data_IF_781552870504
#
_entry.id   IF_781552870504
#
_cell.length_a   1.000
_cell.length_b   1.000
_cell.length_c   1.000
_cell.angle_alpha   90.00
_cell.angle_beta   90.00
_cell.angle_gamma   90.00
#
_symmetry.space_group_name_H-M   'P 1'
#
loop_
_entity.id
_entity.type
_entity.pdbx_description
1 polymer ?
#
# COMPACT_ATOMS: atom_id res chain seq x y z
N UNK A 1 -11.49 -13.18 23.09
CA UNK A 1 -11.53 -12.39 23.76
C UNK A 1 -11.15 -10.95 23.71
N UNK A 2 -9.74 -10.32 23.89
CA UNK A 2 -9.23 -8.79 23.29
C UNK A 2 -9.13 -8.23 22.09
N UNK A 3 -9.12 -9.39 20.70
CA UNK A 3 -9.66 -8.99 19.28
C UNK A 3 -10.85 -9.01 18.79
N UNK A 4 -12.07 -9.30 20.11
CA UNK A 4 -13.86 -9.34 20.10
C UNK A 4 -14.29 -8.52 20.23
N UNK A 5 -13.68 -8.19 21.47
CA UNK A 5 -13.76 -6.60 22.21
C UNK A 5 -13.21 -5.26 21.23
N UNK A 6 -12.12 -5.15 20.90
CA UNK A 6 -11.91 -4.28 19.49
C UNK A 6 -12.12 -4.34 18.39
N UNK A 7 -12.42 -5.59 17.47
CA UNK A 7 -13.12 -5.48 16.65
C UNK A 7 -14.63 -6.49 16.06
N UNK A 8 -15.07 -6.81 17.18
CA UNK A 8 -15.97 -7.58 17.22
C UNK A 8 -15.94 -9.32 16.91
N UNK A 9 -17.19 -9.70 16.91
CA UNK A 9 -17.26 -11.21 16.63
C UNK A 9 -16.44 -11.59 15.23
N UNK A 10 -16.43 -10.62 14.15
CA UNK A 10 -16.03 -10.88 12.63
C UNK A 10 -14.75 -10.92 12.77
N UNK A 11 -13.78 -10.21 13.47
CA UNK A 11 -12.61 -9.17 13.58
C UNK A 11 -12.40 -8.25 12.51
N UNK A 12 -13.69 -7.29 12.18
CA UNK A 12 -14.11 -6.57 11.61
C UNK A 12 -13.61 -4.83 11.83
N UNK A 13 -13.56 -3.98 10.63
CA UNK A 13 -13.30 -2.71 11.25
C UNK A 13 -14.44 -2.32 11.58
N UNK A 14 -15.75 -2.42 11.62
CA UNK A 14 -17.15 -1.92 11.42
C UNK A 14 -17.64 -1.65 13.26
N UNK A 15 -16.73 -2.68 13.95
CA UNK A 15 -16.69 -2.40 15.14
C UNK A 15 -16.07 -1.52 15.80
N UNK A 16 -14.86 -0.83 15.26
CA UNK A 16 -13.97 0.12 15.53
C UNK A 16 -14.69 1.38 15.75
N UNK A 17 -14.94 2.09 17.24
CA UNK A 17 -15.47 2.92 17.73
C UNK A 17 -14.53 4.65 17.64
N UNK A 18 -14.82 5.40 17.13
CA UNK A 18 -14.39 6.64 17.45
C UNK A 18 -14.28 6.67 19.35
N UNK A 19 -14.65 5.98 19.91
CA UNK A 19 -14.47 6.47 21.37
C UNK A 19 -14.14 5.97 22.16
N UNK A 20 -12.88 6.79 22.86
CA UNK A 20 -12.00 5.82 24.22
C UNK A 20 -12.83 4.93 24.40
N UNK A 21 -13.89 5.31 25.41
CA UNK A 21 -14.81 4.64 26.18
C UNK A 21 -14.99 3.00 26.22
N UNK A 22 -14.98 2.98 24.60
CA UNK A 22 -15.30 1.67 24.05
C UNK A 22 -14.26 0.41 24.14
N UNK A 23 -12.77 0.86 24.67
CA UNK A 23 -11.89 0.23 24.66
C UNK A 23 -11.56 0.46 26.14
N UNK A 24 -12.08 1.12 27.19
CA UNK A 24 -12.13 0.80 28.70
C UNK A 24 -12.20 -0.75 29.50
N UNK A 25 -12.82 -1.81 28.46
CA UNK A 25 -13.04 -2.69 28.83
C UNK A 25 -11.78 -3.90 28.80
N UNK A 26 -10.85 -3.31 27.54
CA UNK A 26 -9.44 -3.75 27.02
C UNK A 26 -8.88 -3.58 28.25
N UNK A 27 -8.55 -2.51 28.53
CA UNK A 27 -7.86 -1.72 29.27
C UNK A 27 -7.85 -2.51 30.94
N UNK A 28 -8.57 -2.70 31.49
CA UNK A 28 -8.97 -3.56 32.48
C UNK A 28 -9.12 -5.06 32.45
N UNK A 29 -9.06 -5.88 31.01
CA UNK A 29 -9.06 -6.96 31.26
C UNK A 29 -7.66 -7.98 31.82
N UNK A 30 -6.29 -7.49 31.81
CA UNK A 30 -5.25 -8.11 31.69
C UNK A 30 -4.78 -8.77 30.76
N UNK A 31 -3.85 -8.71 30.40
CA UNK A 31 -2.91 -9.62 28.75
C UNK A 31 -3.18 -10.73 28.52
N UNK A 32 -4.55 -11.28 28.51
CA UNK A 32 -5.08 -13.06 28.52
C UNK A 32 -4.09 -13.36 27.50
N UNK A 33 -2.88 -12.74 27.07
CA UNK A 33 -2.09 -14.05 25.80
C UNK A 33 -1.52 -15.46 26.66
N UNK A 34 -0.84 -15.80 26.18
CA UNK A 34 -0.84 -17.32 26.40
C UNK A 34 1.18 -16.90 27.29
N UNK A 35 1.50 -15.61 26.67
CA UNK A 35 2.96 -14.86 26.51
C UNK A 35 2.88 -13.61 27.35
N UNK A 36 3.11 -12.99 28.46
CA UNK A 36 2.92 -11.53 28.77
C UNK A 36 4.53 -11.17 28.16
N UNK A 37 4.80 -10.13 27.69
CA UNK A 37 6.18 -9.25 27.30
C UNK A 37 5.43 -7.83 28.02
N UNK A 38 6.31 -7.60 28.81
CA UNK A 38 6.69 -5.42 28.69
C UNK A 38 7.66 -5.31 27.81
N UNK A 39 7.37 -3.84 27.38
CA UNK A 39 8.01 -2.97 26.49
C UNK A 39 9.66 -3.16 26.73
N UNK A 40 10.13 -3.62 28.07
CA UNK A 40 11.27 -3.85 28.26
C UNK A 40 11.85 -5.58 28.06
N UNK A 41 10.68 -6.25 27.59
CA UNK A 41 10.85 -7.72 27.41
C UNK A 41 11.44 -7.50 25.92
N UNK A 42 10.15 -7.22 25.52
CA UNK A 42 10.52 -6.78 23.54
C UNK A 42 11.24 -6.47 23.05
N UNK A 43 11.95 -5.01 23.99
CA UNK A 43 13.29 -4.29 23.22
C UNK A 43 15.03 -5.54 23.46
N UNK A 44 14.78 -6.57 24.35
CA UNK A 44 15.59 -7.09 24.37
C UNK A 44 16.29 -8.14 23.16
N UNK A 45 17.78 -8.50 22.73
CA UNK A 45 18.23 -8.79 22.31
C UNK A 45 17.76 -10.30 21.82
N UNK A 46 17.29 -10.75 23.12
CA UNK A 46 16.87 -12.18 23.03
C UNK A 46 15.24 -12.15 22.89
N UNK A 47 14.65 -11.50 22.64
CA UNK A 47 13.14 -11.59 22.24
C UNK A 47 13.31 -12.26 20.98
N UNK A 48 12.15 -12.87 20.56
CA UNK A 48 11.87 -13.82 19.30
C UNK A 48 10.54 -13.55 19.32
N UNK A 49 10.12 -13.23 18.03
CA UNK A 49 8.31 -13.48 18.08
C UNK A 49 7.91 -14.51 16.67
N UNK A 50 6.49 -14.83 17.47
CA UNK A 50 6.31 -16.28 16.25
C UNK A 50 6.90 -15.66 15.04
N UNK A 51 7.37 -16.69 14.09
CA UNK A 51 7.98 -16.04 12.46
C UNK A 51 6.45 -16.29 11.89
N UNK A 52 5.27 -16.74 12.40
CA UNK A 52 4.16 -16.90 11.26
C UNK A 52 3.03 -15.83 11.75
N UNK A 53 2.92 -15.73 10.85
CA UNK A 53 1.47 -14.49 11.25
C UNK A 53 0.54 -15.07 11.39
N UNK A 54 -0.18 -16.55 10.90
CA UNK A 54 -1.29 -16.86 10.66
C UNK A 54 -1.18 -18.32 9.73
N UNK A 55 -2.30 -18.54 8.90
CA UNK A 55 -2.75 -19.80 8.25
C UNK A 55 -3.16 -19.51 7.01
N UNK A 56 -3.31 -20.23 5.81
CA UNK A 56 -3.69 -20.06 4.46
C UNK A 56 -4.67 -20.70 4.56
N UNK A 57 -5.88 -19.88 3.89
CA UNK A 57 -7.53 -20.76 4.22
C UNK A 57 -7.57 -22.31 3.57
N UNK A 58 -7.67 -23.01 3.50
CA UNK A 58 -7.97 -24.66 2.96
C UNK A 58 -6.71 -25.28 3.75
N UNK A 59 -5.40 -25.27 3.11
CA UNK A 59 -4.45 -26.01 3.56
C UNK A 59 -3.64 -25.98 4.59
N UNK A 60 -4.43 -25.03 5.58
CA UNK A 60 -3.39 -24.79 6.88
C UNK A 60 -1.83 -24.48 6.78
N UNK A 61 -1.56 -23.76 5.71
CA UNK A 61 0.32 -23.26 5.24
C UNK A 61 0.38 -22.31 6.35
N UNK A 62 1.45 -22.55 6.83
CA UNK A 62 1.45 -21.17 7.69
C UNK A 62 2.10 -19.83 7.00
N UNK A 63 1.89 -18.85 6.83
CA UNK A 63 1.94 -17.75 6.25
C UNK A 63 2.66 -16.21 7.34
N UNK A 64 4.21 -16.16 6.78
CA UNK A 64 4.58 -14.62 7.23
C UNK A 64 4.31 -13.65 6.15
N UNK A 65 4.05 -12.17 6.87
CA UNK A 65 3.78 -11.35 5.80
C UNK A 65 4.88 -10.24 6.53
N UNK A 66 5.59 -9.42 5.18
CA UNK A 66 6.49 -8.24 5.50
C UNK A 66 5.36 -6.94 5.08
N UNK A 67 5.51 -6.06 5.64
CA UNK A 67 4.62 -4.31 5.26
C UNK A 67 5.50 -4.09 3.96
N UNK A 68 5.39 -3.20 3.14
CA UNK A 68 6.11 -2.55 2.13
C UNK A 68 6.70 -1.28 2.76
N UNK A 69 6.01 -1.19 3.67
CA UNK A 69 7.16 0.27 4.33
C UNK A 69 7.04 -0.04 5.77
N UNK A 70 8.09 0.52 6.58
CA UNK A 70 8.68 0.22 8.10
C UNK A 70 7.93 1.01 8.82
N UNK A 71 7.28 0.94 10.01
CA UNK A 71 7.10 1.62 11.33
C UNK A 71 7.24 3.46 10.99
N UNK A 72 8.55 3.51 11.38
CA UNK A 72 8.32 5.19 11.26
C UNK A 72 7.71 5.95 9.79
N UNK A 73 7.69 5.16 8.54
CA UNK A 73 7.21 5.45 7.46
C UNK A 73 5.74 5.29 7.40
N UNK A 74 5.02 4.25 8.24
CA UNK A 74 3.79 4.15 8.00
C UNK A 74 3.12 5.15 9.47
N UNK A 75 3.86 5.78 10.79
CA UNK A 75 3.56 6.76 11.54
C UNK A 75 3.49 8.01 10.20
N UNK A 76 4.14 8.19 9.70
CA UNK A 76 3.87 9.35 8.93
C UNK A 76 2.94 9.87 8.13
N UNK A 77 2.71 8.24 6.97
CA UNK A 77 1.79 8.39 5.93
C UNK A 77 0.23 8.55 6.89
N UNK A 78 0.14 8.09 8.05
CA UNK A 78 -1.12 7.93 9.21
C UNK A 78 -0.92 9.72 9.93
N UNK A 79 0.09 9.89 9.75
CA UNK A 79 -0.23 11.49 10.22
C UNK A 79 -0.39 12.41 9.09
N UNK A 80 -0.11 12.36 7.98
CA UNK A 80 -0.93 13.30 6.40
C UNK A 80 -2.74 12.32 6.29
N UNK A 81 -2.52 11.13 6.45
CA UNK A 81 -4.16 10.61 6.38
C UNK A 81 -5.38 11.31 7.48
N UNK A 82 -4.36 11.61 8.70
CA UNK A 82 -5.19 11.99 9.83
C UNK A 82 -5.43 13.36 9.46
N UNK A 83 -4.49 14.30 9.15
CA UNK A 83 -4.20 15.52 9.27
C UNK A 83 -5.87 15.68 7.98
N UNK A 84 -6.06 15.45 6.62
CA UNK A 84 -6.99 15.37 6.13
C UNK A 84 -8.40 14.74 6.39
N UNK A 85 -8.48 13.36 6.87
CA UNK A 85 -9.47 13.10 7.32
C UNK A 85 -10.14 13.71 8.07
N UNK A 86 -9.39 14.70 9.08
CA UNK A 86 -10.18 15.09 10.70
C UNK A 86 -10.21 16.63 10.26
N UNK A 87 -9.57 16.76 8.86
CA UNK A 87 -9.83 18.34 9.15
C UNK A 87 -8.78 19.29 9.67
N UNK A 88 -7.69 18.97 10.49
CA UNK A 88 -6.84 19.33 10.97
C UNK A 88 -6.07 20.48 10.23
N UNK A 89 -6.43 21.69 10.49
CA UNK A 89 -5.22 22.86 9.71
C UNK A 89 -4.22 23.31 10.17
N UNK A 90 -3.49 23.87 9.62
CA UNK A 90 -1.93 23.99 10.39
C UNK A 90 -2.01 25.78 9.71
N UNK A 91 -1.65 26.08 10.73
CA UNK A 91 -1.05 27.77 10.64
C UNK A 91 -0.59 28.20 9.17
N UNK A 92 -0.75 29.01 8.96
CA UNK A 92 0.14 29.70 7.42
C UNK A 92 1.63 29.63 7.29
N UNK A 93 2.18 28.69 6.41
CA UNK A 93 3.75 29.01 6.65
C UNK A 93 3.73 27.16 7.51
N UNK A 94 3.52 26.86 7.92
CA UNK A 94 3.35 25.62 9.20
C UNK A 94 2.93 24.53 8.49
N UNK A 95 2.68 24.39 6.76
CA UNK A 95 2.57 22.72 6.52
C UNK A 95 3.65 21.97 6.53
N UNK A 96 3.89 21.07 6.62
CA UNK A 96 4.52 19.76 6.43
C UNK A 96 5.26 19.45 5.14
N UNK A 97 6.53 19.17 4.88
CA UNK A 97 7.40 18.79 3.95
C UNK A 97 6.78 17.30 3.03
N UNK A 98 6.90 17.83 1.50
CA UNK A 98 6.44 16.73 0.76
C UNK A 98 6.49 15.42 1.13
N UNK A 99 8.54 15.56 1.52
CA UNK A 99 8.54 13.41 1.66
C UNK A 99 8.49 13.46 3.17
N UNK A 100 8.09 12.19 2.98
CA UNK A 100 7.52 11.28 4.05
C UNK A 100 8.87 10.77 4.49
N UNK A 101 10.21 11.79 5.36
CA UNK A 101 11.62 11.47 5.93
C UNK A 101 11.35 11.32 7.41
N UNK A 102 11.41 9.48 7.71
CA UNK A 102 11.59 9.54 8.92
C UNK A 102 12.76 9.67 10.12
N UNK A 103 13.76 10.86 9.52
CA UNK A 103 14.30 11.56 10.12
C UNK A 103 13.28 12.80 10.95
N UNK A 104 12.51 13.23 10.58
CA UNK A 104 11.49 14.21 10.76
C UNK A 104 10.31 13.83 11.27
N UNK A 105 10.35 12.34 11.74
CA UNK A 105 9.46 11.72 12.29
C UNK A 105 8.71 13.03 13.35
N UNK A 106 9.74 13.20 14.72
CA UNK A 106 9.08 13.69 15.88
C UNK A 106 8.77 15.06 15.41
N UNK A 107 9.78 15.68 14.58
CA UNK A 107 9.87 16.97 13.91
C UNK A 107 8.07 17.58 13.28
N UNK A 108 8.00 16.44 12.82
CA UNK A 108 6.56 16.66 11.93
C UNK A 108 5.56 16.72 13.06
N UNK A 109 5.56 15.99 13.93
CA UNK A 109 4.13 15.15 14.89
C UNK A 109 4.81 16.91 16.22
N UNK A 110 5.65 16.98 16.63
CA UNK A 110 6.02 18.08 17.04
C UNK A 110 5.47 19.42 16.26
N UNK A 111 5.64 19.59 14.68
CA UNK A 111 4.87 20.98 14.25
C UNK A 111 3.48 20.75 14.50
N UNK A 112 3.18 19.83 14.61
CA UNK A 112 1.29 19.27 14.78
C UNK A 112 0.69 19.40 15.83
N UNK A 113 1.26 18.99 16.49
CA UNK A 113 0.93 19.83 18.16
C UNK A 113 1.29 21.08 18.34
N UNK A 114 2.20 21.55 17.92
CA UNK A 114 2.45 23.16 18.16
C UNK A 114 1.58 24.62 17.28
N UNK A 115 1.29 23.76 16.07
CA UNK A 115 0.51 24.76 14.83
C UNK A 115 -0.52 24.31 14.60
N UNK A 116 -0.97 22.95 14.81
CA UNK A 116 -2.45 22.55 14.04
C UNK A 116 -3.40 22.61 15.05
N UNK A 117 -4.83 22.96 14.44
CA UNK A 117 -6.51 23.05 15.09
C UNK A 117 -7.12 22.33 14.55
N UNK A 118 -7.81 21.70 15.42
CA UNK A 118 -8.85 20.57 15.29
C UNK A 118 -10.14 21.06 15.63
N UNK A 119 -11.31 21.88 14.75
CA UNK A 119 -12.00 22.87 15.01
C UNK A 119 -11.76 23.91 15.38
N UNK A 120 -12.32 24.46 16.48
CA UNK A 120 -12.14 25.96 17.30
C UNK A 120 -11.08 25.79 17.44
N UNK A 121 -10.21 24.58 18.23
CA UNK A 121 -9.10 24.56 19.30
C UNK A 121 -7.67 24.38 18.99
N UNK A 122 -7.12 24.62 19.35
CA UNK A 122 -5.66 24.45 18.62
C UNK A 122 -5.47 23.48 19.89
N UNK A 123 -4.46 21.94 18.96
CA UNK A 123 -4.22 20.94 19.30
C UNK A 123 -3.42 21.09 21.18
N UNK A 124 -2.17 21.97 20.70
CA UNK A 124 -1.32 22.56 21.81
C UNK A 124 -2.31 22.31 23.14
N UNK A 125 -3.37 23.04 23.30
CA UNK A 125 -4.36 23.08 24.44
C UNK A 125 -4.78 21.77 24.88
N UNK A 126 -4.82 20.91 24.08
CA UNK A 126 -5.40 19.19 24.69
C UNK A 126 -4.90 18.55 24.06
N UNK A 127 -3.31 18.19 24.54
CA UNK A 127 -2.52 17.30 23.92
C UNK A 127 -2.87 15.59 24.25
N UNK A 128 -4.04 15.88 25.44
CA UNK A 128 -4.37 14.62 25.78
C UNK A 128 -5.31 13.94 24.83
N UNK A 129 -6.08 14.94 24.65
CA UNK A 129 -7.33 14.40 24.01
C UNK A 129 -6.73 14.27 22.28
N UNK A 130 -5.87 15.07 21.41
CA UNK A 130 -5.11 14.64 20.49
C UNK A 130 -4.87 13.19 20.52
N UNK A 131 -3.73 12.97 21.54
CA UNK A 131 -3.19 11.17 21.38
C UNK A 131 -4.20 10.71 21.58
N UNK A 132 -5.09 10.27 22.32
CA UNK A 132 -6.32 9.82 22.55
C UNK A 132 -7.33 9.39 21.05
N UNK A 133 -7.02 10.44 20.35
CA UNK A 133 -7.75 10.25 18.93
C UNK A 133 -7.12 9.74 17.79
N UNK A 134 -5.71 10.17 18.15
CA UNK A 134 -5.04 9.64 16.90
C UNK A 134 -4.61 8.27 17.00
N UNK A 135 -4.62 7.87 18.54
CA UNK A 135 -4.00 6.39 19.13
C UNK A 135 -5.43 5.53 17.80
N UNK A 136 -6.61 5.82 18.20
CA UNK A 136 -7.46 5.54 17.80
C UNK A 136 -7.81 5.38 16.17
N UNK A 137 -7.36 6.41 15.74
CA UNK A 137 -6.75 6.40 14.10
C UNK A 137 -5.97 5.63 13.45
N UNK A 138 -5.33 5.52 14.49
CA UNK A 138 -3.67 4.82 14.28
C UNK A 138 -4.62 3.08 14.07
N UNK A 139 -5.44 2.86 14.61
CA UNK A 139 -5.08 1.47 15.08
C UNK A 139 -6.45 1.52 13.62
N UNK A 140 -7.24 2.32 13.21
CA UNK A 140 -8.18 1.57 12.11
C UNK A 140 -7.31 1.74 11.08
N UNK A 141 -6.66 2.74 10.92
CA UNK A 141 -5.91 3.00 9.59
C UNK A 141 -4.73 1.72 9.47
N UNK A 142 -4.44 1.05 10.84
CA UNK A 142 -3.57 -0.11 10.24
C UNK A 142 -4.50 -1.07 9.73
N UNK A 143 -5.77 -1.60 10.82
CA UNK A 143 -6.70 -2.62 10.07
C UNK A 143 -6.74 -2.11 8.86
N UNK A 144 -6.94 -0.99 7.97
CA UNK A 144 -7.06 -0.55 6.51
C UNK A 144 -5.98 -1.00 5.75
N UNK A 145 -4.61 -0.61 6.65
CA UNK A 145 -3.81 -0.72 5.88
C UNK A 145 -3.17 -2.36 5.31
N UNK A 146 -3.10 -2.66 6.40
CA UNK A 146 -3.20 -4.50 6.74
C UNK A 146 -4.27 -5.61 5.79
N UNK A 147 -5.64 -4.37 5.36
CA UNK A 147 -6.47 -5.49 4.49
C UNK A 147 -6.33 -5.21 3.00
N UNK A 148 -6.17 -3.81 2.56
CA UNK A 148 -6.37 -3.02 1.56
C UNK A 148 -5.04 -2.68 0.45
N UNK A 149 -4.04 -2.48 1.71
CA UNK A 149 -2.64 -2.36 1.01
C UNK A 149 -1.91 -3.39 0.35
N UNK A 150 -1.02 -3.83 -0.64
CA UNK A 150 -0.33 -4.91 -0.76
C UNK A 150 0.58 -5.19 0.23
N UNK A 151 0.91 -6.15 0.69
CA UNK A 151 2.38 -6.95 1.75
C UNK A 151 3.04 -7.67 0.79
N UNK A 152 4.34 -7.90 1.31
CA UNK A 152 5.33 -9.24 1.14
C UNK A 152 4.41 -10.51 2.05
N UNK A 153 4.47 -11.96 1.07
CA UNK A 153 3.74 -13.17 1.37
C UNK A 153 5.02 -14.02 1.35
N UNK A 154 4.98 -14.56 2.53
CA UNK A 154 6.23 -16.28 2.44
C UNK A 154 4.98 -16.94 3.14
N UNK A 155 4.53 -18.29 2.37
CA UNK A 155 4.20 -19.03 2.71
C UNK A 155 4.54 -20.45 2.52
N UNK A 156 4.61 -21.27 3.73
CA UNK A 156 5.88 -22.51 4.05
C UNK A 156 7.24 -21.79 4.34
N UNK A 157 7.77 -22.54 3.87
CA UNK A 157 9.20 -22.45 3.38
C UNK A 157 9.40 -21.36 2.29
N UNK A 158 8.84 -20.64 1.65
CA UNK A 158 8.89 -19.71 0.87
C UNK A 158 10.03 -18.45 1.27
N UNK A 159 11.35 -18.20 0.81
CA UNK A 159 12.47 -17.20 0.79
C UNK A 159 12.17 -15.72 0.11
N UNK A 160 11.62 -16.01 -0.84
CA UNK A 160 11.74 -14.88 -2.08
C UNK A 160 10.47 -14.21 -1.59
N UNK A 161 9.01 -14.65 -1.08
CA UNK A 161 7.90 -14.42 -1.22
C UNK A 161 7.47 -13.79 -2.37
N UNK A 162 6.02 -13.23 -2.33
CA UNK A 162 5.12 -13.01 -3.11
C UNK A 162 4.51 -11.46 -2.91
N UNK A 163 3.95 -10.68 -3.63
CA UNK A 163 3.04 -9.42 -3.27
C UNK A 163 1.71 -10.29 -3.47
N UNK A 164 1.17 -10.07 -2.26
CA UNK A 164 -0.36 -10.41 -2.22
C UNK A 164 -0.98 -9.34 -1.07
N UNK A 165 -2.41 -9.35 -1.52
CA UNK A 165 -3.74 -8.37 -0.94
C UNK A 165 -4.23 -9.30 -0.61
N UNK A 166 -4.54 -9.80 1.01
CA UNK A 166 -4.75 -10.60 2.09
C UNK A 166 -5.73 -9.68 3.39
N UNK A 167 -6.44 -10.35 3.50
CA UNK A 167 -7.48 -9.99 4.79
C UNK A 167 -7.48 -11.14 5.66
N UNK A 168 -7.59 -11.05 7.10
CA UNK A 168 -7.57 -11.46 8.10
C UNK A 168 -8.72 -11.85 8.21
N UNK A 169 -9.49 -13.26 7.98
CA UNK A 169 -10.14 -14.16 8.50
C UNK A 169 -10.89 -14.53 9.86
N UNK A 170 -11.61 -15.00 10.47
CA UNK A 170 -12.27 -16.12 11.09
C UNK A 170 -13.45 -17.00 10.58
N UNK A 171 -12.88 -18.44 10.98
CA UNK A 171 -13.76 -19.77 11.27
C UNK A 171 -14.28 -19.79 12.73
N UNK A 172 -15.40 -20.35 12.76
CA UNK A 172 -15.56 -21.14 13.67
C UNK A 172 -15.68 -19.66 15.17
N UNK A 173 -16.25 -20.35 16.21
CA UNK A 173 -17.41 -19.70 17.08
C UNK A 173 -16.26 -19.94 18.86
N UNK A 174 -16.51 -18.65 19.75
CA UNK A 174 -16.12 -19.21 21.05
C UNK A 174 -14.36 -20.03 20.94
N UNK A 175 -13.82 -20.69 21.98
CA UNK A 175 -12.58 -21.34 21.66
C UNK A 175 -12.17 -21.77 20.43
N UNK A 176 -13.53 -22.58 19.49
CA UNK A 176 -13.33 -23.07 18.42
C UNK A 176 -12.91 -22.05 17.01
N UNK A 177 -12.50 -20.81 17.76
CA UNK A 177 -12.38 -19.93 16.23
C UNK A 177 -10.88 -19.80 16.07
N UNK A 178 -10.61 -19.68 14.95
CA UNK A 178 -9.36 -20.02 14.37
C UNK A 178 -9.15 -18.73 12.79
N UNK A 179 -8.39 -18.26 13.09
CA UNK A 179 -7.92 -17.59 12.26
C UNK A 179 -6.88 -17.52 11.14
N UNK A 180 -7.31 -17.15 9.71
CA UNK A 180 -6.83 -17.46 9.03
C UNK A 180 -6.94 -16.41 7.74
N UNK A 181 -5.97 -16.53 6.69
CA UNK A 181 -5.71 -15.57 5.57
C UNK A 181 -6.68 -16.08 4.45
N UNK A 182 -7.02 -14.93 3.70
CA UNK A 182 -7.72 -15.12 2.52
C UNK A 182 -7.46 -13.91 1.56
N UNK A 183 -7.76 -13.80 -0.11
CA UNK A 183 -7.80 -12.44 -0.54
C UNK A 183 -8.59 -11.59 -0.37
N UNK A 184 -8.28 -10.45 -0.19
CA UNK A 184 -9.14 -9.54 0.43
C UNK A 184 -10.42 -9.54 -0.71
N UNK A 185 -11.72 -9.21 -0.21
CA UNK A 185 -13.00 -9.43 -0.90
C UNK A 185 -12.94 -8.14 -1.13
N UNK A 186 -13.34 -7.64 -2.60
CA UNK A 186 -13.05 -6.38 -3.32
C UNK A 186 -14.97 -6.65 -3.92
N UNK A 187 -15.71 -6.50 -3.02
CA UNK A 187 -17.42 -7.28 -3.70
C UNK A 187 -18.55 -6.25 -3.21
N UNK A 188 -19.18 -5.80 -3.81
CA UNK A 188 -20.27 -5.52 -3.57
C UNK A 188 -21.54 -6.45 -3.41
N UNK A 189 -22.81 -5.42 -2.67
CA UNK A 189 -23.44 -6.46 -1.64
C UNK A 189 -24.09 -7.83 -2.43
N UNK A 190 -24.27 -8.71 -1.99
CA UNK A 190 -24.85 -9.96 -3.13
C UNK A 190 -24.41 -10.31 -3.87
N UNK A 191 -22.95 -9.90 -3.93
CA UNK A 191 -22.25 -10.14 -4.88
C UNK A 191 -21.64 -12.18 -5.49
N UNK A 192 -21.34 -12.46 -6.51
CA UNK A 192 -20.80 -14.20 -6.30
C UNK A 192 -19.29 -13.71 -6.28
N UNK A 193 -18.56 -14.76 -5.44
CA UNK A 193 -17.25 -14.89 -6.02
C UNK A 193 -16.38 -15.28 -6.71
N UNK A 194 -17.20 -16.07 -8.06
CA UNK A 194 -16.31 -15.31 -9.16
C UNK A 194 -16.29 -14.50 -10.13
N UNK A 195 -17.51 -13.30 -9.70
CA UNK A 195 -17.53 -11.75 -10.01
C UNK A 195 -16.65 -11.39 -9.40
N UNK A 196 -16.16 -11.15 -8.43
CA UNK A 196 -15.25 -9.88 -7.60
C UNK A 196 -14.15 -10.90 -7.62
N UNK A 197 -13.43 -11.84 -7.86
CA UNK A 197 -11.93 -12.18 -7.46
C UNK A 197 -11.30 -12.02 -8.84
N UNK A 198 -11.27 -11.56 -10.03
CA UNK A 198 -10.51 -10.89 -10.23
C UNK A 198 -10.15 -9.64 -9.63
N UNK A 199 -11.06 -8.86 -9.71
CA UNK A 199 -11.05 -7.43 -9.01
C UNK A 199 -9.71 -6.96 -7.95
N UNK A 200 -9.52 -8.71 -6.99
CA UNK A 200 -8.37 -8.29 -6.11
C UNK A 200 -6.88 -8.52 -6.95
N UNK A 201 -7.20 -9.72 -7.81
CA UNK A 201 -5.62 -9.17 -9.04
C UNK A 201 -5.49 -8.57 -9.70
N UNK A 202 -6.75 -7.25 -10.12
CA UNK A 202 -6.60 -6.04 -10.76
C UNK A 202 -5.40 -4.74 -9.89
N UNK A 203 -6.12 -4.92 -8.50
CA UNK A 203 -5.81 -4.47 -7.09
C UNK A 203 -4.30 -4.55 -6.85
N UNK A 204 -3.97 -5.99 -7.19
CA UNK A 204 -2.74 -6.08 -6.71
C UNK A 204 -1.28 -6.37 -8.09
N UNK A 205 -1.88 -6.09 -9.10
CA UNK A 205 -1.68 -5.68 -10.36
C UNK A 205 -0.89 -4.14 -9.74
N UNK A 206 -1.99 -3.56 -9.98
CA UNK A 206 -1.55 -1.46 -9.84
C UNK A 206 -1.04 -1.22 -9.00
N UNK A 207 -1.17 -1.85 -7.40
CA UNK A 207 -0.28 -1.63 -6.30
C UNK A 207 1.08 -2.12 -6.86
N UNK A 208 0.93 -3.33 -7.46
CA UNK A 208 2.38 -3.83 -7.18
C UNK A 208 3.44 -2.93 -8.20
N UNK A 209 2.65 -2.35 -9.31
CA UNK A 209 2.89 -1.47 -10.05
C UNK A 209 3.63 0.27 -9.68
N UNK A 210 2.44 0.05 -8.43
CA UNK A 210 3.01 1.45 -7.71
C UNK A 210 4.55 1.12 -7.03
N UNK A 211 4.28 0.12 -6.10
CA UNK A 211 5.19 -0.03 -5.21
C UNK A 211 6.88 -0.19 -5.71
N UNK A 212 6.80 -0.96 -7.19
CA UNK A 212 8.24 -0.85 -7.74
C UNK A 212 8.38 0.24 -8.78
N UNK A 213 7.49 0.83 -8.88
CA UNK A 213 8.10 2.49 -9.24
C UNK A 213 7.86 3.85 -8.23
N UNK A 214 7.68 3.43 -7.38
CA UNK A 214 8.42 4.66 -6.22
C UNK A 214 9.17 3.62 -5.01
N UNK A 215 10.88 3.59 -5.16
CA UNK A 215 11.20 3.20 -4.98
C UNK A 215 11.64 3.10 -3.65
N UNK A 216 11.87 4.55 -3.21
CA UNK A 216 11.76 5.37 -1.93
C UNK A 216 10.18 5.53 -1.39
N UNK A 217 10.37 4.98 0.26
CA UNK A 217 9.70 4.87 1.17
C UNK A 217 8.97 6.13 1.58
N UNK A 218 10.11 7.47 0.96
CA UNK A 218 9.77 9.03 1.16
C UNK A 218 8.91 9.54 0.50
N UNK A 219 8.73 8.70 -0.78
CA UNK A 219 7.93 9.09 -1.94
C UNK A 219 6.68 8.08 -2.44
N UNK A 220 6.43 7.48 -1.34
CA UNK A 220 5.35 6.69 -1.97
C UNK A 220 3.95 7.38 -1.48
N UNK A 221 3.43 8.43 -2.06
CA UNK A 221 2.42 8.92 -1.37
C UNK A 221 1.10 8.35 -1.81
N UNK A 222 1.07 7.31 -2.73
CA UNK A 222 0.04 6.84 -3.09
C UNK A 222 -0.64 5.93 -2.19
N UNK A 223 0.28 5.53 -0.95
CA UNK A 223 -0.39 4.69 0.23
C UNK A 223 -1.23 5.76 0.98
N UNK A 224 -0.21 6.78 1.02
CA UNK A 224 -1.46 8.06 1.86
C UNK A 224 -2.89 8.13 1.35
N UNK A 225 -2.65 8.45 0.02
CA UNK A 225 -3.76 8.73 -1.04
C UNK A 225 -5.17 7.96 -1.28
N UNK A 226 -4.30 6.34 -0.98
CA UNK A 226 -5.70 5.46 -1.33
C UNK A 226 -6.00 5.45 0.40
N UNK A 227 -4.94 5.68 1.19
CA UNK A 227 -5.54 5.62 2.67
C UNK A 227 -6.75 6.57 3.16
N UNK A 228 -6.72 7.72 2.75
CA UNK A 228 -7.64 8.74 2.78
C UNK A 228 -8.78 8.10 1.89
N UNK A 229 -8.76 7.93 1.15
CA UNK A 229 -9.83 7.43 0.09
C UNK A 229 -10.71 6.53 0.58
N UNK A 230 -9.81 5.28 1.13
CA UNK A 230 -10.14 4.09 2.47
C UNK A 230 -11.25 4.77 3.20
N UNK A 231 -10.97 5.81 4.24
CA UNK A 231 -11.49 6.72 4.84
C UNK A 231 -12.68 6.74 4.81
N UNK A 232 -12.74 7.33 3.44
CA UNK A 232 -14.08 8.42 3.00
C UNK A 232 -15.32 6.85 3.08
N UNK A 233 -16.24 7.51 3.49
CA UNK A 233 -17.50 6.28 4.08
C UNK A 233 -18.72 6.14 2.97
N UNK A 234 -18.35 7.07 1.97
CA UNK A 234 -18.83 7.12 0.35
C UNK A 234 -17.91 5.96 -0.31
N UNK A 235 -16.72 5.58 -0.41
CA UNK A 235 -16.00 4.91 -0.92
C UNK A 235 -16.59 3.53 -1.24
N UNK A 236 -16.55 3.22 -2.36
CA UNK A 236 -17.00 1.94 -2.96
C UNK A 236 -15.87 0.72 -3.06
N UNK A 237 -15.60 0.28 -1.79
CA UNK A 237 -14.03 -0.59 -1.59
C UNK A 237 -13.91 -1.42 -3.22
N UNK A 238 -14.91 -1.98 -3.63
CA UNK A 238 -14.90 -2.55 -5.33
C UNK A 238 -13.92 -2.07 -6.10
N UNK A 239 -14.32 -0.79 -6.04
CA UNK A 239 -13.67 0.44 -7.08
C UNK A 239 -11.62 0.72 -6.63
N UNK A 240 -11.17 -0.01 -5.52
CA UNK A 240 -9.59 0.17 -4.81
C UNK A 240 -8.31 -0.07 -6.39
N UNK A 241 -9.24 -0.65 -6.92
CA UNK A 241 -8.31 -1.16 -8.25
C UNK A 241 -8.36 0.13 -9.33
N UNK A 242 -9.66 1.17 -9.34
CA UNK A 242 -9.81 2.06 -10.01
C UNK A 242 -9.53 3.12 -9.45
N UNK A 243 -9.29 3.49 -8.14
CA UNK A 243 -8.88 4.31 -7.83
C UNK A 243 -7.06 4.56 -7.58
N UNK A 244 -6.59 3.08 -7.09
CA UNK A 244 -5.19 3.20 -7.86
C UNK A 244 -4.54 3.36 -8.81
N UNK A 245 -5.45 2.86 -10.01
CA UNK A 245 -5.24 3.67 -11.57
C UNK A 245 -5.20 5.14 -11.12
N UNK A 246 -6.20 5.56 -11.00
CA UNK A 246 -6.23 6.96 -11.16
C UNK A 246 -5.03 7.42 -10.55
N UNK A 247 -4.61 7.37 -9.05
CA UNK A 247 -3.87 7.77 -8.51
C UNK A 247 -2.62 7.61 -9.28
N UNK A 248 -1.98 6.44 -10.32
CA UNK A 248 -0.77 5.95 -11.25
C UNK A 248 -1.09 7.48 -12.50
N UNK A 249 -2.37 7.11 -12.97
CA UNK A 249 -2.47 8.63 -14.17
C UNK A 249 -2.37 10.04 -13.43
N UNK A 250 -2.50 10.10 -12.61
CA UNK A 250 -2.16 11.94 -11.74
C UNK A 250 -0.52 12.20 -11.53
N UNK A 251 -0.35 10.89 -11.11
CA UNK A 251 1.68 10.94 -11.16
C UNK A 251 2.10 11.08 -12.59
N UNK A 252 1.49 9.91 -13.68
CA UNK A 252 1.71 10.50 -14.59
C UNK A 252 2.01 11.65 -15.50
N UNK A 253 0.43 11.91 -15.26
CA UNK A 253 0.34 13.65 -16.14
C UNK A 253 1.39 14.93 -14.92
N UNK A 254 1.39 14.70 -14.24
CA UNK A 254 2.03 15.51 -13.75
C UNK A 254 3.59 15.37 -13.67
N UNK A 255 3.91 14.38 -14.07
CA UNK A 255 5.84 14.05 -13.89
C UNK A 255 6.12 13.54 -15.11
N UNK A 256 5.41 13.43 -16.24
CA UNK A 256 5.85 12.88 -17.51
C UNK A 256 4.92 14.33 -18.43
N UNK A 257 3.55 13.99 -18.64
CA UNK A 257 2.67 15.19 -19.75
C UNK A 257 3.28 16.68 -18.72
N UNK A 258 2.77 17.52 -17.87
CA UNK A 258 3.26 18.14 -17.63
C UNK A 258 4.82 19.14 -18.24
N UNK A 259 6.32 18.58 -17.90
CA UNK A 259 7.45 18.35 -17.69
C UNK A 259 7.60 17.74 -19.22
N UNK A 260 7.20 17.31 -20.31
CA UNK A 260 8.01 16.76 -21.56
C UNK A 260 7.50 16.89 -23.24
N UNK A 261 7.36 18.41 -23.28
CA UNK A 261 7.08 18.81 -24.75
C UNK A 261 8.75 19.92 -24.77
N UNK A 262 9.33 19.83 -24.26
CA UNK A 262 10.64 20.96 -24.13
C UNK A 262 12.03 20.39 -23.94
N UNK A 263 12.01 18.90 -23.45
CA UNK A 263 13.44 18.34 -23.16
C UNK A 263 13.48 16.94 -23.72
N UNK A 264 13.17 16.62 -24.38
CA UNK A 264 12.98 15.05 -24.87
C UNK A 264 14.07 15.09 -26.13
N UNK A 265 15.68 15.87 -26.01
CA UNK A 265 16.28 15.54 -26.60
C UNK A 265 17.23 14.28 -26.36
N UNK A 266 17.49 13.50 -27.56
CA UNK A 266 18.44 12.87 -27.84
C UNK A 266 19.32 11.98 -26.60
N UNK A 267 18.38 11.03 -26.07
CA UNK A 267 19.77 10.17 -25.51
C UNK A 267 20.42 9.23 -26.79
N UNK A 268 21.75 9.22 -26.44
CA UNK A 268 22.81 8.40 -27.36
C UNK A 268 22.71 6.92 -26.62
N UNK A 269 22.34 5.76 -26.86
CA UNK A 269 22.34 4.71 -26.09
C UNK A 269 24.17 3.98 -26.65
N UNK A 270 24.78 3.87 -25.99
CA UNK A 270 26.11 3.53 -26.19
C UNK A 270 25.61 1.90 -26.00
N UNK A 271 26.35 1.44 -26.79
CA UNK A 271 26.25 -0.29 -27.74
C UNK A 271 26.49 -1.26 -26.69
N UNK A 272 25.70 -2.41 -26.44
CA UNK A 272 25.66 -3.73 -26.94
C UNK A 272 24.73 -4.16 -27.72
N UNK A 273 24.92 -4.90 -29.18
CA UNK A 273 24.43 -5.54 -30.31
C UNK A 273 22.97 -6.40 -29.68
N UNK A 274 21.49 -5.53 -29.47
CA UNK A 274 20.45 -6.20 -29.00
C UNK A 274 19.91 -7.65 -28.78
N UNK A 275 20.91 -7.98 -30.41
CA UNK A 275 20.72 -9.39 -30.54
C UNK A 275 21.60 -10.35 -30.18
N UNK A 276 23.03 -9.78 -29.47
CA UNK A 276 23.91 -10.48 -28.44
C UNK A 276 22.63 -10.97 -27.57
N UNK A 277 22.47 -9.89 -26.76
CA UNK A 277 21.52 -9.95 -25.30
C UNK A 277 20.62 -10.79 -25.51
N UNK A 278 19.36 -10.57 -26.91
CA UNK A 278 18.61 -11.51 -26.54
C UNK A 278 18.78 -13.12 -26.81
N UNK A 279 19.65 -13.36 -27.74
CA UNK A 279 20.67 -14.86 -27.66
C UNK A 279 20.89 -15.35 -26.12
N UNK A 280 21.81 -14.60 -25.42
CA UNK A 280 22.47 -14.84 -24.33
C UNK A 280 21.16 -15.00 -23.16
N UNK A 281 20.24 -14.07 -23.46
CA UNK A 281 18.92 -13.76 -21.92
C UNK A 281 17.40 -14.56 -22.54
N UNK A 282 17.57 -15.21 -23.83
CA UNK A 282 16.20 -15.86 -24.23
C UNK A 282 15.07 -16.23 -23.34
N UNK A 283 16.15 -17.15 -22.73
CA UNK A 283 15.24 -17.90 -21.52
C UNK A 283 14.74 -17.48 -20.28
N UNK A 284 15.40 -16.29 -20.19
CA UNK A 284 14.62 -14.98 -19.05
C UNK A 284 13.98 -14.15 -19.36
N UNK A 285 14.13 -13.24 -20.85
CA UNK A 285 12.92 -12.69 -21.46
C UNK A 285 11.71 -13.34 -22.02
N UNK A 286 11.72 -14.84 -22.06
CA UNK A 286 10.63 -15.71 -22.25
C UNK A 286 9.92 -15.54 -20.69
N UNK A 287 10.44 -15.75 -20.32
CA UNK A 287 10.14 -16.24 -18.48
C UNK A 287 10.13 -14.92 -18.25
N UNK A 288 10.28 -13.64 -19.08
CA UNK A 288 9.98 -11.95 -17.89
C UNK A 288 8.93 -11.61 -18.59
N UNK A 289 8.82 -10.36 -17.77
CA UNK A 289 7.31 -9.45 -18.05
C UNK A 289 6.95 -9.49 -19.48
N UNK A 290 5.80 -8.64 -19.67
CA UNK A 290 5.63 -8.87 -20.74
C UNK A 290 6.17 -7.65 -21.64
N UNK A 291 6.49 -6.42 -21.31
CA UNK A 291 7.66 -5.76 -21.78
C UNK A 291 8.23 -6.57 -21.95
N UNK A 292 9.34 -7.11 -21.34
CA UNK A 292 10.49 -7.83 -22.10
C UNK A 292 9.91 -8.84 -22.88
N UNK A 293 9.18 -9.61 -22.99
CA UNK A 293 8.50 -10.21 -24.20
C UNK A 293 8.52 -9.88 -25.15
N UNK A 294 7.90 -8.23 -25.26
CA UNK A 294 7.10 -7.76 -26.48
C UNK A 294 8.14 -7.35 -27.45
N UNK A 295 9.09 -6.59 -26.33
CA UNK A 295 10.91 -5.89 -26.80
C UNK A 295 11.52 -7.39 -27.42
N UNK A 296 11.73 -8.39 -26.78
CA UNK A 296 12.31 -9.45 -27.26
C UNK A 296 11.53 -9.79 -28.84
N UNK A 297 10.14 -9.95 -28.83
CA UNK A 297 9.64 -10.65 -30.05
C UNK A 297 9.86 -9.38 -31.25
N UNK A 298 10.63 -8.19 -31.22
CA UNK A 298 10.57 -7.18 -32.10
C UNK A 298 11.84 -7.11 -32.67
N UNK A 299 13.19 -7.42 -31.68
CA UNK A 299 14.45 -7.69 -31.76
C UNK A 299 14.74 -8.90 -32.44
N UNK A 300 14.08 -9.75 -32.26
CA UNK A 300 14.14 -11.45 -32.96
C UNK A 300 13.42 -11.29 -34.32
N UNK A 301 12.67 -10.16 -34.48
CA UNK A 301 11.62 -9.66 -35.63
C UNK A 301 12.66 -8.85 -36.74
N UNK A 302 14.25 -8.11 -36.55
CA UNK A 302 14.73 -7.33 -36.61
C UNK A 302 16.00 -7.37 -36.70
N UNK A 303 17.29 -6.55 -37.50
CA UNK A 303 18.08 -6.53 -37.79
C UNK A 303 18.94 -5.26 -36.52
N UNK A 304 19.67 -5.54 -35.83
CA UNK A 304 20.25 -4.56 -34.96
C UNK A 304 20.53 -3.21 -35.29
N UNK A 305 20.85 -2.97 -36.65
CA UNK A 305 20.57 -1.60 -37.16
C UNK A 305 18.85 -0.78 -37.33
N UNK A 306 18.11 -2.01 -37.66
CA UNK A 306 17.33 -1.59 -37.94
C UNK A 306 16.46 -1.07 -36.21
N UNK A 307 16.76 -2.21 -34.90
CA UNK A 307 16.29 -1.69 -33.49
C UNK A 307 16.85 -0.17 -33.53
N UNK A 308 17.69 0.01 -33.57
CA UNK A 308 18.49 1.23 -33.41
C UNK A 308 18.36 2.56 -34.38
N UNK A 309 17.84 2.42 -35.44
CA UNK A 309 17.49 3.52 -36.28
C UNK A 309 15.99 3.79 -36.16
N UNK A 310 14.85 2.68 -35.75
CA UNK A 310 13.72 3.11 -36.16
C UNK A 310 12.93 2.28 -35.15
N UNK A 311 13.13 0.71 -34.73
CA UNK A 311 12.48 -0.40 -34.23
C UNK A 311 12.14 0.26 -32.77
N UNK A 312 12.94 0.91 -32.14
CA UNK A 312 13.08 1.44 -30.83
C UNK A 312 11.79 2.74 -30.98
N UNK A 313 12.05 3.73 -31.71
CA UNK A 313 11.30 4.76 -31.42
C UNK A 313 9.67 4.16 -31.99
N UNK A 314 9.57 3.62 -33.04
CA UNK A 314 8.20 3.26 -33.00
C UNK A 314 7.93 2.50 -31.75
N UNK A 315 8.35 1.57 -31.21
CA UNK A 315 7.96 1.32 -30.29
C UNK A 315 7.63 2.47 -29.18
N UNK A 316 8.31 2.66 -29.13
CA UNK A 316 8.29 3.91 -28.12
C UNK A 316 6.86 4.52 -27.99
N UNK A 317 6.84 4.83 -29.55
CA UNK A 317 6.14 6.29 -29.77
C UNK A 317 4.39 5.14 -29.26
N UNK A 318 4.67 3.77 -29.68
CA UNK A 318 3.42 2.79 -29.45
C UNK A 318 2.78 2.81 -27.56
N UNK A 319 4.24 2.89 -27.53
CA UNK A 319 3.88 2.85 -25.49
C UNK A 319 3.43 4.13 -25.21
N UNK A 320 3.88 5.18 -25.63
CA UNK A 320 3.47 6.35 -25.04
C UNK A 320 2.48 6.76 -25.59
N UNK A 321 1.68 6.35 -26.82
CA UNK A 321 0.35 6.58 -27.30
C UNK A 321 -0.81 6.26 -26.39
N UNK A 322 -0.57 4.51 -25.70
CA UNK A 322 -0.98 3.43 -25.25
C UNK A 322 -1.24 4.60 -23.84
N UNK A 323 -0.40 4.98 -23.22
CA UNK A 323 -0.30 6.00 -21.86
C UNK A 323 -0.75 6.95 -21.99
N UNK A 324 -0.85 7.76 -22.61
CA UNK A 324 -1.74 9.10 -23.22
C UNK A 324 -3.06 8.33 -23.37
N UNK A 325 -3.70 7.80 -24.51
CA UNK A 325 -4.79 7.66 -24.36
C UNK A 325 -5.50 6.75 -22.96
N UNK A 326 -4.80 6.21 -22.66
CA UNK A 326 -5.23 5.54 -21.17
C UNK A 326 -5.49 6.55 -20.17
N UNK A 327 -4.32 7.08 -19.78
CA UNK A 327 -4.36 8.70 -18.93
C UNK A 327 -5.52 9.66 -19.54
N UNK A 328 -6.05 9.73 -20.28
CA UNK A 328 -7.05 10.52 -20.93
C UNK A 328 -8.35 9.93 -20.78
N UNK A 329 -8.76 8.92 -21.04
CA UNK A 329 -9.91 8.03 -20.40
C UNK A 329 -9.71 8.07 -18.73
N UNK A 330 -9.07 8.10 -17.90
CA UNK A 330 -9.15 8.34 -16.49
C UNK A 330 -9.33 9.61 -16.05
N UNK A 331 -8.89 10.50 -16.37
CA UNK A 331 -8.35 11.71 -16.47
C UNK A 331 -9.37 12.96 -17.44
N UNK A 332 -10.65 12.81 -17.86
CA UNK A 332 -11.26 13.35 -18.95
C UNK A 332 -11.30 15.10 -18.58
N UNK A 333 -10.84 15.68 -19.53
CA UNK A 333 -10.62 17.36 -18.84
C UNK A 333 -11.62 18.12 -18.49
#
# INVERSE_FOLDING_TARGET
>A
AEREEIFGDKWSSDKLSGSWSHYAGCLKMGQRADKEFSVKDIVKPSFRVETADGVQEGDRTPIRFDSIIGFPHFLLHILRVFLRVENVSLSKGSGLGRLLDDKRLLADYNKVIACGQMGAKPIKENKASFARKFILFLLRSRFLFDQFIIKREYAGDDQEGVWSLKELCTAGAGYKKKAYYANTRLRYENEWEKTYTPRNKECLMIQSALRVSYTSPKVMHWITELLVWLFDNETERPKLADKAERIAAEAVAEGFFEKSLEEMGAYDLQEYKPESKMKSYKKMVQKGSLKLRIMGDIIEGCSSEAWKQRKCDDHEKDMISILIQRVGEILPE
#
